data_IF_782030550436
#
_entry.id   IF_782030550436
#
_cell.length_a   1.000
_cell.length_b   1.000
_cell.length_c   1.000
_cell.angle_alpha   90.00
_cell.angle_beta   90.00
_cell.angle_gamma   90.00
#
_symmetry.space_group_name_H-M   'P 1'
#
loop_
_entity.id
_entity.type
_entity.pdbx_description
1 polymer ?
#
# COMPACT_ATOMS: atom_id res chain seq x y z
N UNK A 1 -27.92 12.34 16.81
CA UNK A 1 -26.78 12.19 18.08
C UNK A 1 -26.42 10.22 18.48
N UNK A 2 -27.31 9.57 18.56
CA UNK A 2 -27.72 8.37 18.61
C UNK A 2 -26.94 7.78 17.20
N UNK A 3 -27.24 7.91 16.51
CA UNK A 3 -26.51 7.06 15.03
C UNK A 3 -25.10 8.11 14.95
N UNK A 4 -24.87 8.63 15.45
CA UNK A 4 -23.15 8.96 15.59
C UNK A 4 -22.63 8.28 16.20
N UNK A 5 -23.17 7.75 17.21
CA UNK A 5 -22.37 7.06 18.68
C UNK A 5 -22.51 5.30 18.00
N UNK A 6 -23.45 5.31 17.59
CA UNK A 6 -23.48 3.77 16.92
C UNK A 6 -22.23 3.79 15.96
N UNK A 7 -22.21 4.61 14.90
CA UNK A 7 -21.24 4.70 13.77
C UNK A 7 -19.94 4.14 14.43
N UNK A 8 -19.63 5.11 15.47
CA UNK A 8 -18.14 4.96 16.56
C UNK A 8 -18.33 3.78 17.01
N UNK A 9 -19.21 3.26 17.33
CA UNK A 9 -19.09 1.81 18.14
C UNK A 9 -18.74 0.80 17.34
N UNK A 10 -19.61 0.91 16.01
CA UNK A 10 -19.18 -0.34 14.86
C UNK A 10 -18.00 -0.11 14.79
N UNK A 11 -17.43 1.09 14.26
CA UNK A 11 -15.77 1.47 14.13
C UNK A 11 -15.13 0.70 14.93
N UNK A 12 -15.24 0.78 16.36
CA UNK A 12 -14.56 0.48 17.30
C UNK A 12 -14.39 -1.51 17.05
N UNK A 13 -15.45 -1.48 17.55
CA UNK A 13 -16.03 -3.34 17.00
C UNK A 13 -15.01 -3.66 15.56
N UNK A 14 -15.36 -2.84 14.82
CA UNK A 14 -14.64 -3.47 12.88
C UNK A 14 -12.97 -3.46 13.71
N UNK A 15 -12.44 -2.36 14.01
CA UNK A 15 -10.84 -2.61 14.62
C UNK A 15 -10.66 -3.70 15.14
N UNK A 16 -11.39 -4.01 15.96
CA UNK A 16 -11.41 -5.13 17.48
C UNK A 16 -11.31 -6.84 16.34
N UNK A 17 -12.41 -6.85 15.32
CA UNK A 17 -12.64 -7.95 14.69
C UNK A 17 -11.57 -8.36 13.45
N UNK A 18 -11.37 -7.20 13.05
CA UNK A 18 -10.43 -7.19 11.43
C UNK A 18 -8.56 -7.45 12.05
N UNK A 19 -8.41 -6.86 13.45
CA UNK A 19 -7.25 -7.69 14.14
C UNK A 19 -6.81 -8.77 14.71
N UNK A 20 -8.10 -9.99 14.83
CA UNK A 20 -8.05 -11.55 14.64
C UNK A 20 -7.81 -12.04 13.92
N UNK A 21 -6.95 -13.23 14.30
CA UNK A 21 -6.50 -14.30 13.17
C UNK A 21 -7.63 -14.84 12.36
N UNK A 22 -7.42 -14.83 10.70
CA UNK A 22 -8.30 -15.08 9.91
C UNK A 22 -9.33 -16.03 10.18
N UNK A 23 -8.91 -17.17 10.75
CA UNK A 23 -9.67 -18.63 11.00
C UNK A 23 -10.79 -18.11 12.07
N UNK A 24 -10.80 -17.27 12.86
CA UNK A 24 -11.42 -16.84 14.04
C UNK A 24 -12.31 -15.67 13.75
N UNK A 25 -12.30 -15.03 12.82
CA UNK A 25 -12.93 -13.56 12.42
C UNK A 25 -14.43 -14.41 12.60
N UNK A 26 -15.15 -15.02 12.07
CA UNK A 26 -16.69 -15.34 12.35
C UNK A 26 -16.74 -15.43 13.57
N UNK A 27 -16.49 -16.33 14.42
CA UNK A 27 -16.46 -16.97 15.80
C UNK A 27 -16.61 -15.05 16.70
N UNK A 28 -15.70 -14.50 16.05
CA UNK A 28 -15.51 -13.21 17.17
C UNK A 28 -16.45 -12.05 16.85
N UNK A 29 -16.78 -12.24 15.50
CA UNK A 29 -17.96 -11.04 14.69
C UNK A 29 -19.22 -11.63 15.39
N UNK A 30 -19.71 -13.29 15.59
CA UNK A 30 -20.66 -13.43 15.80
C UNK A 30 -20.40 -13.19 17.56
N UNK A 31 -19.68 -13.27 18.54
CA UNK A 31 -19.92 -13.25 19.74
C UNK A 31 -19.86 -11.29 19.89
N UNK A 32 -19.26 -11.11 19.20
CA UNK A 32 -19.20 -9.15 19.00
C UNK A 32 -20.60 -8.67 19.03
N UNK A 33 -21.73 -9.12 17.98
CA UNK A 33 -22.83 -8.75 17.79
C UNK A 33 -23.74 -9.46 18.80
N UNK A 34 -23.43 -10.48 19.49
CA UNK A 34 -24.52 -11.19 20.66
C UNK A 34 -23.80 -9.73 22.38
N UNK A 35 -22.57 -9.47 22.20
CA UNK A 35 -22.05 -8.38 23.36
C UNK A 35 -22.79 -6.89 22.96
N UNK A 36 -22.91 -6.94 21.70
CA UNK A 36 -23.35 -5.47 21.65
C UNK A 36 -25.29 -4.96 21.40
N UNK A 37 -26.09 -6.57 21.41
CA UNK A 37 -27.36 -5.96 21.90
C UNK A 37 -27.65 -5.44 22.84
N UNK A 38 -26.90 -4.60 23.49
CA UNK A 38 -27.43 -3.91 24.58
C UNK A 38 -27.78 -2.44 24.16
N UNK A 39 -27.07 -1.92 23.28
CA UNK A 39 -26.38 -0.88 22.86
C UNK A 39 -28.24 -0.12 21.76
N UNK A 40 -29.31 -1.21 21.26
CA UNK A 40 -30.06 -0.82 20.17
C UNK A 40 -29.37 -1.92 19.04
N UNK A 41 -31.17 -2.24 18.32
CA UNK A 41 -31.29 -3.66 17.35
C UNK A 41 -30.35 -2.79 16.36
N UNK A 42 -30.19 -1.68 15.48
CA UNK A 42 -29.30 -1.21 14.37
C UNK A 42 -27.52 -1.84 14.26
N UNK A 43 -27.11 -1.98 15.68
CA UNK A 43 -25.77 -1.92 16.05
C UNK A 43 -25.15 -3.74 15.77
N UNK A 44 -25.84 -4.38 16.52
CA UNK A 44 -25.61 -5.52 16.33
C UNK A 44 -25.94 -6.57 14.77
N UNK A 45 -26.96 -5.99 14.30
CA UNK A 45 -27.34 -5.90 12.72
C UNK A 45 -26.18 -5.28 11.55
N UNK A 46 -25.94 -4.47 12.20
CA UNK A 46 -24.48 -3.56 11.11
C UNK A 46 -23.27 -4.59 11.55
N UNK A 47 -22.93 -4.88 13.03
CA UNK A 47 -21.67 -6.20 12.81
C UNK A 47 -21.58 -6.93 12.59
N UNK A 48 -23.02 -8.01 12.67
CA UNK A 48 -23.22 -9.11 11.69
C UNK A 48 -23.05 -8.84 10.19
N UNK A 49 -23.21 -7.53 9.82
CA UNK A 49 -23.43 -7.55 8.02
C UNK A 49 -21.61 -7.17 8.13
N UNK A 50 -20.93 -6.89 8.51
CA UNK A 50 -19.24 -7.04 8.49
C UNK A 50 -18.67 -8.04 7.25
N UNK A 51 -18.23 -8.17 6.19
CA UNK A 51 -17.86 -8.84 5.37
C UNK A 51 -16.36 -9.72 6.12
N UNK A 52 -16.21 -10.91 5.64
CA UNK A 52 -15.30 -11.72 6.25
C UNK A 52 -14.21 -11.16 5.08
N UNK A 53 -12.72 -10.75 5.75
CA UNK A 53 -11.48 -10.01 4.73
C UNK A 53 -11.55 -10.95 3.70
N UNK A 54 -10.78 -11.40 2.73
CA UNK A 54 -9.76 -12.04 1.85
C UNK A 54 -8.62 -12.24 2.32
N UNK A 55 -8.16 -13.16 2.35
CA UNK A 55 -6.47 -13.32 2.85
C UNK A 55 -5.70 -12.58 2.47
N UNK A 56 -5.66 -11.45 1.22
CA UNK A 56 -4.48 -11.03 0.86
C UNK A 56 -5.00 -9.84 1.39
N UNK A 57 -6.64 -8.95 1.73
CA UNK A 57 -6.93 -8.12 2.81
C UNK A 57 -6.61 -7.83 4.18
N UNK A 58 -6.68 -9.27 4.77
CA UNK A 58 -6.55 -9.75 6.10
C UNK A 58 -4.87 -9.74 6.37
N UNK A 59 -3.91 -9.72 5.15
CA UNK A 59 -2.45 -10.33 5.40
C UNK A 59 -2.36 -8.31 5.51
N UNK A 60 -2.62 -7.42 4.95
CA UNK A 60 -2.47 -6.02 4.64
C UNK A 60 -2.97 -5.31 6.02
N UNK A 61 -4.11 -5.86 6.58
CA UNK A 61 -4.72 -5.40 7.94
C UNK A 61 -3.97 -5.71 8.85
N UNK A 62 -3.18 -7.33 8.98
CA UNK A 62 -1.96 -7.61 9.86
C UNK A 62 -1.19 -6.61 9.92
N UNK A 63 -0.56 -6.27 8.43
CA UNK A 63 0.88 -5.07 8.54
C UNK A 63 0.29 -3.96 9.04
N UNK A 64 -0.69 -3.74 8.85
CA UNK A 64 -1.29 -2.48 9.08
C UNK A 64 -1.23 -1.97 11.00
N UNK A 65 -1.56 -3.04 11.70
CA UNK A 65 -2.21 -3.18 12.76
C UNK A 65 -0.22 -3.77 13.83
N UNK A 66 0.25 -4.16 13.32
CA UNK A 66 1.71 -5.08 13.65
C UNK A 66 3.27 -4.45 13.49
N UNK A 67 3.15 -3.95 12.01
CA UNK A 67 4.15 -3.19 11.17
C UNK A 67 3.67 -2.27 10.29
N UNK A 68 2.81 -1.13 11.41
CA UNK A 68 2.26 -0.03 10.50
C UNK A 68 3.48 1.13 10.23
N UNK A 69 4.34 1.33 10.24
CA UNK A 69 5.92 1.80 10.16
C UNK A 69 6.32 1.69 8.85
N UNK A 70 6.13 0.36 7.89
CA UNK A 70 6.26 -0.40 6.80
C UNK A 70 4.98 0.22 5.42
N UNK A 71 4.05 0.91 6.19
CA UNK A 71 2.86 1.73 5.40
C UNK A 71 2.64 2.62 5.29
N UNK A 72 3.42 3.09 6.89
CA UNK A 72 3.76 4.60 6.66
C UNK A 72 5.07 5.19 5.70
N UNK A 73 5.55 4.30 5.27
CA UNK A 73 7.01 4.85 4.46
C UNK A 73 6.20 4.17 2.94
N UNK A 74 6.04 2.84 2.73
CA UNK A 74 4.97 3.37 1.57
C UNK A 74 4.40 4.37 0.88
N UNK A 75 3.60 5.02 1.75
CA UNK A 75 2.95 5.83 1.71
C UNK A 75 3.45 7.17 1.17
N UNK A 76 4.45 7.46 1.91
CA UNK A 76 5.64 9.02 1.75
C UNK A 76 6.23 8.36 0.47
N UNK A 77 6.61 7.61 0.21
CA UNK A 77 7.25 6.84 -1.27
C UNK A 77 6.06 7.71 -2.30
N UNK A 78 4.51 7.01 -2.14
CA UNK A 78 3.35 7.40 -3.32
C UNK A 78 3.64 8.78 -3.02
N UNK A 79 3.63 9.89 -1.89
CA UNK A 79 3.52 11.03 -1.58
C UNK A 79 5.25 12.26 -2.63
N UNK A 80 6.29 11.30 -2.43
CA UNK A 80 7.24 11.84 -3.13
C UNK A 80 6.99 11.82 -5.08
N UNK A 81 6.72 10.39 -5.05
CA UNK A 81 6.14 9.91 -6.68
C UNK A 81 5.19 10.94 -7.46
N UNK A 82 4.23 11.12 -6.46
CA UNK A 82 2.97 12.03 -7.09
C UNK A 82 3.32 13.71 -7.21
N UNK A 83 4.47 13.95 -6.13
CA UNK A 83 4.68 15.28 -6.21
C UNK A 83 6.29 15.19 -7.71
N UNK A 84 6.93 14.12 -8.00
CA UNK A 84 7.61 14.19 -8.92
C UNK A 84 7.12 13.98 -10.09
N UNK A 85 6.07 13.53 -10.14
CA UNK A 85 4.65 13.30 -11.15
C UNK A 85 3.98 14.93 -11.42
N UNK A 86 3.57 16.02 -10.81
CA UNK A 86 3.15 17.04 -10.75
C UNK A 86 4.54 18.07 -11.50
N UNK A 87 5.79 17.71 -11.16
CA UNK A 87 6.78 18.55 -11.38
C UNK A 87 7.36 18.12 -12.43
N UNK A 88 6.75 17.24 -13.48
CA UNK A 88 7.18 16.60 -14.53
C UNK A 88 8.94 15.94 -14.68
N UNK A 89 9.40 15.90 -13.16
CA UNK A 89 10.65 15.34 -13.02
C UNK A 89 10.96 14.11 -13.76
N UNK A 90 11.35 13.78 -14.79
CA UNK A 90 11.36 12.48 -15.25
C UNK A 90 12.97 11.72 -14.58
N UNK A 91 13.97 12.71 -13.65
CA UNK A 91 14.79 11.67 -13.21
C UNK A 91 14.89 11.39 -12.18
N UNK A 92 13.81 11.99 -11.01
CA UNK A 92 13.10 12.07 -9.59
C UNK A 92 12.23 10.63 -10.09
N UNK A 93 11.58 10.44 -10.83
CA UNK A 93 10.20 9.54 -10.80
C UNK A 93 11.15 7.64 -11.27
N UNK A 94 12.16 8.11 -12.44
CA UNK A 94 13.58 6.73 -12.35
C UNK A 94 13.66 6.44 -10.76
N UNK A 95 14.05 7.33 -10.17
CA UNK A 95 14.94 6.64 -8.88
C UNK A 95 13.69 6.11 -7.77
N UNK A 96 12.51 6.81 -7.93
CA UNK A 96 11.38 6.55 -6.87
C UNK A 96 10.89 5.29 -7.47
N UNK A 97 10.68 5.14 -8.95
CA UNK A 97 10.61 3.80 -9.63
C UNK A 97 11.41 2.61 -9.30
N UNK A 98 12.62 2.94 -8.82
CA UNK A 98 13.34 1.92 -8.52
C UNK A 98 13.50 1.58 -6.84
N UNK A 99 13.15 2.32 -5.77
CA UNK A 99 13.20 2.44 -4.86
C UNK A 99 11.92 1.95 -4.27
N UNK A 100 10.54 1.88 -5.42
CA UNK A 100 9.37 1.53 -5.20
C UNK A 100 9.27 0.06 -5.39
N UNK A 101 10.12 -0.52 -6.27
CA UNK A 101 10.46 -2.01 -6.44
C UNK A 101 10.93 -3.09 -5.18
N UNK A 102 12.15 -2.05 -4.63
CA UNK A 102 12.56 -2.29 -3.39
C UNK A 102 11.96 -2.35 -1.97
N UNK A 103 11.02 -1.48 -2.28
CA UNK A 103 10.04 -1.36 -0.85
C UNK A 103 9.39 -2.19 -0.94
N UNK A 104 8.26 -2.61 -2.04
CA UNK A 104 7.40 -3.19 -2.46
C UNK A 104 7.92 -4.98 -2.00
N UNK A 105 8.53 -5.38 -2.22
CA UNK A 105 9.81 -6.49 -2.13
C UNK A 105 9.56 -6.84 -0.53
N UNK A 106 10.32 -5.85 0.30
CA UNK A 106 10.67 -5.84 1.71
C UNK A 106 9.41 -5.82 2.46
N UNK A 107 8.12 -4.89 1.68
CA UNK A 107 6.81 -5.28 2.63
C UNK A 107 6.21 -6.46 2.13
N UNK A 108 6.02 -6.92 1.33
CA UNK A 108 5.39 -8.53 0.58
C UNK A 108 6.45 -9.62 1.91
N UNK A 109 7.95 -9.26 1.81
CA UNK A 109 8.30 -10.28 3.06
C UNK A 109 7.84 -10.08 4.76
N UNK A 110 7.48 -8.84 4.72
CA UNK A 110 7.08 -8.55 5.85
C UNK A 110 5.60 -8.87 6.33
N UNK A 111 5.12 -8.80 4.93
CA UNK A 111 3.82 -9.44 4.98
C UNK A 111 3.54 -10.57 5.53
N UNK A 112 4.73 -11.84 4.52
CA UNK A 112 4.60 -12.86 5.30
C UNK A 112 4.66 -13.51 6.31
N UNK A 113 5.58 -12.38 7.04
CA UNK A 113 6.79 -13.02 8.09
C UNK A 113 4.93 -12.61 9.27
N UNK A 114 4.78 -11.50 9.30
CA UNK A 114 3.26 -11.41 10.08
C UNK A 114 1.99 -12.13 10.10
N UNK A 115 1.86 -12.86 8.87
CA UNK A 115 1.01 -13.97 8.74
C UNK A 115 1.41 -15.29 9.37
N UNK A 116 2.83 -15.42 9.19
CA UNK A 116 3.46 -16.91 9.83
C UNK A 116 2.88 -16.40 11.41
N UNK A 117 3.61 -15.51 11.64
CA UNK A 117 3.22 -14.95 12.90
C UNK A 117 1.77 -15.16 13.87
N UNK A 118 0.88 -14.97 12.96
CA UNK A 118 -0.41 -15.03 13.32
C UNK A 118 -1.40 -16.27 12.69
N UNK A 119 -0.32 -17.31 12.54
CA UNK A 119 -0.79 -18.77 12.45
C UNK A 119 -0.95 -19.12 11.26
N UNK A 120 -0.71 -18.16 9.72
CA UNK A 120 -0.88 -18.15 8.87
C UNK A 120 -0.30 -18.05 7.54
N UNK A 121 0.66 -19.35 6.93
CA UNK A 121 1.41 -18.90 5.85
C UNK A 121 0.50 -18.30 4.47
N UNK A 122 1.19 -17.72 3.81
CA UNK A 122 0.35 -17.15 2.60
C UNK A 122 0.86 -17.70 1.30
N UNK A 123 0.40 -18.19 0.09
CA UNK A 123 0.57 -18.17 -0.74
C UNK A 123 1.45 -17.55 -1.94
N UNK A 124 2.38 -17.49 -3.17
CA UNK A 124 2.81 -16.63 -4.13
C UNK A 124 1.73 -16.44 -4.68
N UNK A 125 0.56 -16.90 -5.08
CA UNK A 125 -0.58 -16.28 -5.17
C UNK A 125 -1.08 -14.60 -4.40
N UNK A 126 -1.20 -15.30 -3.22
CA UNK A 126 -1.76 -14.34 -2.18
C UNK A 126 -0.67 -13.04 -1.98
N UNK A 127 0.58 -13.53 -2.14
CA UNK A 127 1.27 -12.55 -2.06
C UNK A 127 1.69 -11.57 -2.84
N UNK A 128 0.90 -12.00 -4.43
CA UNK A 128 0.95 -11.01 -5.40
C UNK A 128 0.14 -10.23 -5.32
N UNK A 129 -1.18 -10.51 -4.84
CA UNK A 129 -2.27 -9.79 -4.85
C UNK A 129 -1.84 -8.49 -3.13
N UNK A 130 -0.89 -9.18 -2.16
CA UNK A 130 -0.38 -8.45 -1.01
C UNK A 130 0.10 -6.94 -2.00
N UNK A 131 1.41 -7.65 -2.96
CA UNK A 131 2.26 -6.62 -3.71
C UNK A 131 0.89 -5.63 -4.27
N UNK A 132 0.51 -6.03 -5.19
CA UNK A 132 -0.77 -5.31 -6.21
C UNK A 132 -1.37 -3.94 -5.09
N UNK A 133 -1.74 -4.43 -4.14
CA UNK A 133 -2.61 -3.68 -3.08
C UNK A 133 -1.35 -2.51 -2.46
N UNK A 134 -0.32 -3.02 -2.26
CA UNK A 134 0.21 -2.47 -1.83
C UNK A 134 1.05 -0.90 -2.90
N UNK A 135 1.12 -1.55 -4.01
CA UNK A 135 1.47 -0.72 -5.60
C UNK A 135 0.04 0.51 -5.60
N UNK A 136 -0.95 -0.40 -5.23
CA UNK A 136 -1.96 0.85 -5.22
C UNK A 136 -1.83 1.85 -4.14
N UNK A 137 -1.77 1.37 -3.08
CA UNK A 137 -1.17 2.57 -1.72
C UNK A 137 -0.38 3.28 -2.01
N UNK A 138 0.83 3.36 -3.23
CA UNK A 138 1.72 4.48 -3.42
C UNK A 138 1.06 5.27 -4.38
N UNK A 139 0.16 4.46 -5.64
CA UNK A 139 -0.28 5.23 -6.52
C UNK A 139 -1.36 6.57 -6.06
N UNK A 140 -2.39 5.87 -4.83
CA UNK A 140 -3.57 7.04 -5.09
C UNK A 140 -3.41 7.38 -3.38
N UNK A 141 -4.10 8.39 -2.79
CA UNK A 141 -4.06 8.73 -1.72
C UNK A 141 -5.11 7.81 -1.30
N UNK A 142 -6.33 7.68 -1.42
CA UNK A 142 -7.60 7.39 -1.09
C UNK A 142 -7.01 5.83 -0.79
N UNK A 143 -6.59 4.70 -1.40
CA UNK A 143 -5.54 4.09 -1.53
C UNK A 143 -4.85 3.60 -0.03
N UNK A 144 -3.97 4.56 -0.19
CA UNK A 144 -3.01 4.49 1.33
C UNK A 144 -4.04 4.74 2.61
N UNK A 145 -4.90 5.86 2.68
CA UNK A 145 -5.76 5.53 3.35
C UNK A 145 -6.52 4.45 4.22
N UNK A 146 -6.82 3.34 2.92
CA UNK A 146 -7.80 2.19 3.06
C UNK A 146 -7.12 1.42 3.49
N UNK A 147 -5.50 1.15 2.93
CA UNK A 147 -4.82 0.54 3.27
C UNK A 147 -4.44 0.48 5.21
N UNK A 148 -4.12 1.68 5.30
CA UNK A 148 -3.76 2.79 6.34
C UNK A 148 -4.66 2.56 7.42
N UNK A 149 -6.25 2.51 7.20
CA UNK A 149 -7.16 1.80 7.97
C UNK A 149 -6.81 0.32 8.87
N UNK A 150 -6.61 -0.40 8.38
CA UNK A 150 -6.69 -1.77 8.72
C UNK A 150 -7.82 -2.68 8.84
N UNK A 151 -8.88 -2.38 8.03
CA UNK A 151 -9.98 -2.41 7.87
C UNK A 151 -10.44 -2.75 5.81
N UNK A 152 -9.84 -3.32 5.83
CA UNK A 152 -9.45 -3.95 4.11
C UNK A 152 -10.33 -5.12 4.23
N UNK A 153 -11.70 -5.17 3.10
CA UNK A 153 -12.17 -6.41 3.03
C UNK A 153 -11.87 -7.10 1.57
N UNK A 154 -10.89 -6.33 0.97
CA UNK A 154 -10.78 -7.19 -0.32
C UNK A 154 -9.36 -6.71 -0.95
N UNK A 155 -8.54 -7.58 -1.86
CA UNK A 155 -7.20 -6.27 -2.39
C UNK A 155 -7.55 -5.54 -3.07
N UNK A 156 -6.71 -4.39 -3.48
CA UNK A 156 -6.75 -3.24 -3.78
C UNK A 156 -6.07 -3.43 -5.42
N UNK A 157 -6.12 -3.73 -6.33
CA UNK A 157 -5.82 -2.75 -7.66
C UNK A 157 -5.48 -1.67 -8.62
N UNK A 158 -4.55 -1.21 -9.28
CA UNK A 158 -4.22 -0.36 -9.74
C UNK A 158 -3.53 -0.66 -11.04
N UNK A 159 -5.01 -0.62 -11.76
CA UNK A 159 -4.83 -0.40 -13.31
C UNK A 159 -3.62 1.05 -13.78
N UNK A 160 -3.60 1.87 -13.21
CA UNK A 160 -2.59 2.84 -13.70
C UNK A 160 -2.85 3.86 -14.35
N UNK A 161 -4.36 4.20 -14.52
CA UNK A 161 -4.76 5.30 -15.50
C UNK A 161 -5.95 5.57 -14.59
N UNK A 162 -6.48 5.22 -13.37
CA UNK A 162 -7.50 5.71 -12.78
C UNK A 162 -7.35 5.45 -11.29
N UNK A 163 -8.24 6.40 -10.84
CA UNK A 163 -8.39 6.46 -8.91
C UNK A 163 -8.88 4.96 -9.17
N UNK A 164 -8.01 4.70 -7.45
CA UNK A 164 -8.14 2.93 -7.40
C UNK A 164 -9.98 2.93 -6.92
N UNK A 165 -10.81 1.68 -7.05
CA UNK A 165 -12.01 1.31 -6.80
C UNK A 165 -11.99 1.15 -5.34
N UNK A 166 -11.98 1.88 -4.35
CA UNK A 166 -12.58 1.86 -3.11
C UNK A 166 -13.48 0.95 -2.61
N UNK A 167 -14.76 1.25 -3.81
CA UNK A 167 -16.13 0.88 -3.43
C UNK A 167 -16.11 -0.52 -2.83
N UNK A 168 -17.07 -0.86 -1.62
CA UNK A 168 -17.36 -2.06 -0.63
C UNK A 168 -15.61 -2.46 -0.34
N UNK A 169 -14.69 -2.38 -0.75
CA UNK A 169 -13.16 -2.21 -0.47
C UNK A 169 -12.64 -2.29 0.75
N UNK A 170 -13.62 -1.53 2.08
CA UNK A 170 -12.98 -1.00 3.24
C UNK A 170 -14.43 -1.32 4.30
N UNK A 171 -14.23 -1.90 5.35
CA UNK A 171 -15.41 -2.47 6.46
C UNK A 171 -16.29 -1.55 6.56
N UNK A 172 -15.49 -0.10 7.14
CA UNK A 172 -16.44 1.02 7.48
C UNK A 172 -15.75 2.15 6.86
N UNK A 173 -16.42 2.57 6.15
CA UNK A 173 -15.74 4.07 5.53
C UNK A 173 -15.40 5.34 6.19
N UNK A 174 -14.61 5.79 6.52
CA UNK A 174 -14.09 6.94 7.08
C UNK A 174 -13.73 6.54 8.41
N UNK A 175 -14.04 5.19 9.02
CA UNK A 175 -13.26 5.28 10.36
C UNK A 175 -11.87 5.42 10.80
N UNK A 176 -11.24 5.03 9.38
CA UNK A 176 -9.47 5.37 9.03
C UNK A 176 -8.83 6.99 9.92
N UNK A 177 -9.83 7.68 10.27
CA UNK A 177 -9.97 9.03 11.12
C UNK A 177 -9.71 8.95 12.28
N UNK A 178 -10.13 7.85 13.28
CA UNK A 178 -9.90 7.40 14.28
C UNK A 178 -8.83 7.16 14.50
N UNK A 179 -7.82 8.21 14.90
CA UNK A 179 -6.24 7.52 15.24
C UNK A 179 -6.57 7.14 16.38
N UNK A 180 -5.97 5.75 16.96
CA UNK A 180 -5.32 5.14 17.35
C UNK A 180 -4.48 6.23 18.45
N UNK A 181 -5.08 5.87 19.56
CA UNK A 181 -4.53 6.96 20.86
C UNK A 181 -3.71 5.41 21.51
N UNK A 182 -2.33 5.59 21.28
CA UNK A 182 -1.52 4.69 21.85
C UNK A 182 -1.18 5.41 22.85
N UNK A 183 -0.90 4.71 24.64
CA UNK A 183 -0.86 4.70 25.72
C UNK A 183 0.68 5.73 25.58
N UNK A 184 0.48 6.70 25.75
CA UNK A 184 1.63 7.65 25.98
C UNK A 184 3.12 7.36 26.80
N UNK A 185 3.79 6.61 25.73
CA UNK A 185 5.23 6.04 26.78
C UNK A 185 6.47 7.46 26.69
N UNK A 186 5.78 8.58 26.86
CA UNK A 186 6.65 9.69 26.97
C UNK A 186 7.03 10.33 28.58
N UNK A 187 7.03 9.22 29.02
CA UNK A 187 7.20 9.40 30.62
C UNK A 187 8.37 9.07 31.11
N UNK A 188 9.32 8.51 30.20
CA UNK A 188 10.96 7.80 30.30
C UNK A 188 12.02 7.98 30.28
N UNK A 189 12.07 9.38 29.14
CA UNK A 189 12.96 9.70 28.68
C UNK A 189 13.64 10.97 29.20
N UNK A 190 13.73 11.16 31.07
CA UNK A 190 13.83 12.90 31.45
C UNK A 190 14.83 12.59 32.28
N UNK A 191 15.52 11.69 32.71
CA UNK A 191 16.87 10.96 33.27
C UNK A 191 17.87 10.24 32.38
N UNK A 192 18.42 10.90 31.58
CA UNK A 192 19.75 10.50 31.02
C UNK A 192 20.87 11.91 30.69
N UNK A 193 20.31 13.20 31.07
CA UNK A 193 21.15 14.45 30.96
C UNK A 193 21.51 14.30 31.40
N UNK A 194 22.71 14.01 32.53
CA UNK A 194 23.86 14.18 33.78
C UNK A 194 24.67 13.50 33.95
N UNK A 195 25.69 13.44 32.69
CA UNK A 195 27.12 13.27 32.84
C UNK A 195 27.80 13.15 31.05
N UNK A 196 28.18 14.05 31.18
CA UNK A 196 29.73 14.40 29.99
C UNK A 196 29.92 15.50 29.20
N UNK A 197 30.46 16.52 29.94
CA UNK A 197 30.84 17.62 29.67
C UNK A 197 32.43 17.29 29.42
N UNK A 198 32.83 18.19 28.05
CA UNK A 198 33.97 18.08 27.57
C UNK A 198 34.01 17.54 26.32
N UNK A 199 34.68 17.22 25.02
CA UNK A 199 35.46 18.39 24.41
C UNK A 199 35.30 18.17 22.91
N UNK A 200 35.34 19.43 22.18
CA UNK A 200 35.43 19.65 20.80
C UNK A 200 36.56 20.94 20.50
N UNK A 201 37.38 21.02 20.04
CA UNK A 201 37.33 21.55 18.27
C UNK A 201 38.61 20.90 17.53
N UNK A 202 37.93 21.17 16.29
CA UNK A 202 38.71 21.36 15.32
C UNK A 202 39.58 20.47 14.28
N UNK A 203 39.10 20.22 12.93
CA UNK A 203 39.54 20.93 11.82
C UNK A 203 39.44 20.20 10.33
N UNK A 204 38.76 20.80 9.37
CA UNK A 204 38.54 20.50 7.82
C UNK A 204 40.20 20.53 7.88
N UNK A 205 40.61 19.96 6.60
CA UNK A 205 40.83 20.45 4.89
C UNK A 205 40.25 19.26 4.14
N UNK A 206 40.06 19.99 3.17
CA UNK A 206 39.45 19.67 1.69
C UNK A 206 40.83 18.68 0.96
N UNK A 207 40.78 17.67 0.07
CA UNK A 207 41.79 17.74 -0.95
C UNK A 207 40.60 17.12 -1.92
N UNK A 208 40.46 17.38 -3.16
CA UNK A 208 40.52 16.89 -4.26
C UNK A 208 41.52 16.58 -5.30
N UNK A 209 41.91 15.38 -6.12
CA UNK A 209 42.49 15.44 -7.28
C UNK A 209 41.41 14.85 -8.08
N UNK A 210 41.37 15.12 -9.55
CA UNK A 210 41.57 14.93 -10.64
C UNK A 210 41.38 13.72 -11.73
N UNK A 211 40.49 13.17 -12.22
CA UNK A 211 40.51 13.17 -13.73
C UNK A 211 41.67 11.55 -14.46
N UNK A 212 40.79 10.65 -14.54
CA UNK A 212 41.55 10.13 -16.22
C UNK A 212 40.21 9.09 -16.63
N UNK A 213 39.32 9.20 -17.28
CA UNK A 213 39.20 8.97 -18.76
C UNK A 213 39.30 7.20 -19.45
N UNK A 214 38.13 6.90 -19.43
CA UNK A 214 37.84 5.78 -20.66
C UNK A 214 36.68 6.10 -20.99
N UNK A 215 36.99 5.94 -22.63
CA UNK A 215 36.41 5.75 -23.98
C UNK A 215 35.20 5.64 -24.06
N UNK A 216 35.06 6.83 -25.31
CA UNK A 216 33.62 6.64 -25.94
C UNK A 216 33.73 5.75 -27.06
N UNK A 217 32.61 4.87 -26.80
CA UNK A 217 32.41 3.69 -28.00
C UNK A 217 30.73 4.53 -28.53
N UNK A 218 30.49 4.89 -29.82
CA UNK A 218 29.01 5.49 -30.06
C UNK A 218 28.33 4.01 -30.20
N UNK A 219 27.17 4.33 -29.10
CA UNK A 219 26.54 2.69 -28.55
C UNK A 219 25.30 3.21 -30.03
N UNK A 220 24.76 1.64 -30.99
CA UNK A 220 24.38 2.03 -32.17
C UNK A 220 22.86 2.73 -31.82
N UNK A 221 22.37 3.19 -32.23
CA UNK A 221 21.25 3.97 -32.12
C UNK A 221 20.03 3.32 -32.14
N UNK A 222 19.82 2.60 -31.01
CA UNK A 222 18.04 1.42 -30.97
C UNK A 222 17.27 2.33 -30.93
N UNK A 223 16.24 2.16 -32.08
CA UNK A 223 15.24 2.64 -32.97
C UNK A 223 14.27 2.96 -31.66
N UNK A 224 14.38 4.12 -31.72
CA UNK A 224 13.40 4.91 -31.17
C UNK A 224 11.96 4.60 -31.09
N UNK A 225 11.32 4.74 -29.40
CA UNK A 225 9.76 4.18 -29.07
C UNK A 225 8.98 4.01 -30.38
N UNK A 226 9.22 5.39 -30.89
CA UNK A 226 8.15 6.24 -32.30
C UNK A 226 8.56 5.22 -33.65
N UNK A 227 9.49 4.59 -33.57
CA UNK A 227 9.90 2.96 -34.84
C UNK A 227 8.86 2.25 -34.76
N UNK A 228 9.03 1.97 -33.34
CA UNK A 228 8.59 0.36 -32.87
C UNK A 228 7.08 0.45 -32.94
N UNK A 229 6.54 1.97 -32.42
CA UNK A 229 5.20 1.96 -32.28
C UNK A 229 4.54 2.13 -33.86
N UNK A 230 5.33 2.86 -34.91
CA UNK A 230 5.11 2.83 -36.41
C UNK A 230 4.69 1.63 -37.14
N UNK A 231 6.31 0.82 -36.70
CA UNK A 231 6.27 -0.44 -37.16
C UNK A 231 4.93 -1.55 -36.83
N UNK A 232 4.59 -1.45 -35.41
CA UNK A 232 3.49 -2.04 -35.15
C UNK A 232 2.07 -2.06 -35.28
N UNK A 233 2.32 -0.74 -35.76
CA UNK A 233 0.46 -0.07 -36.61
C UNK A 233 0.56 0.13 -38.09
N UNK A 234 1.76 -0.30 -38.40
CA UNK A 234 2.22 -0.76 -39.97
C UNK A 234 1.65 -2.36 -40.18
N UNK A 235 1.90 -2.95 -38.96
CA UNK A 235 1.38 -4.54 -39.05
C UNK A 235 0.25 -4.85 -38.29
N UNK A 236 -0.53 -4.38 -37.71
CA UNK A 236 -1.84 -4.61 -37.90
C UNK A 236 -2.84 -4.32 -38.61
N UNK A 237 -2.67 -2.79 -39.57
CA UNK A 237 -2.93 -2.28 -40.57
C UNK A 237 -2.97 -3.31 -42.11
N UNK A 238 -1.75 -3.77 -41.84
CA UNK A 238 -2.12 -5.04 -43.11
C UNK A 238 -2.57 -6.52 -42.66
N UNK A 239 -2.75 -6.56 -41.14
CA UNK A 239 -3.74 -7.87 -40.68
C UNK A 239 -4.80 -7.38 -41.14
N UNK A 240 -5.37 -5.84 -41.11
CA UNK A 240 -6.77 -5.53 -40.87
C UNK A 240 -7.13 -5.51 -42.34
N UNK A 241 -6.08 -5.19 -43.69
CA UNK A 241 -6.68 -5.36 -45.03
C UNK A 241 -6.67 -6.59 -45.61
N UNK A 242 -5.79 -7.52 -45.19
CA UNK A 242 -5.79 -9.17 -45.47
C UNK A 242 -7.12 -9.63 -45.00
N UNK A 243 -7.20 -9.26 -43.74
CA UNK A 243 -8.69 -9.78 -42.81
C UNK A 243 -10.18 -9.56 -44.19
N UNK A 244 -9.71 -8.05 -44.49
CA UNK A 244 -11.12 -7.67 -45.08
C UNK A 244 -11.19 -8.53 -46.81
N UNK A 245 -10.16 -8.39 -47.32
CA UNK A 245 -9.65 -9.55 -48.49
C UNK A 245 -10.52 -10.42 -48.28
N UNK A 246 -10.19 -11.30 -46.88
CA UNK A 246 -10.54 -12.58 -47.01
C UNK A 246 -12.17 -12.79 -46.77
N UNK A 247 -12.58 -11.83 -46.42
CA UNK A 247 -14.08 -11.13 -46.25
C UNK A 247 -15.08 -10.68 -47.46
N UNK A 248 -14.18 -10.25 -48.47
CA UNK A 248 -14.75 -9.94 -49.82
C UNK A 248 -14.95 -11.34 -50.66
N UNK A 249 -14.05 -12.22 -50.34
CA UNK A 249 -14.12 -13.63 -51.67
C UNK A 249 -14.96 -14.13 -51.45
N UNK A 250 -16.12 -13.61 -50.23
CA UNK A 250 -17.04 -14.58 -50.47
C UNK A 250 -18.73 -14.55 -50.69
#
# INVERSE_FOLDING_TARGET
>A
MMACMDAKALATIAFELYAVPFDEFVTARTAAAKTSSGSGKELPAAVKALPKPSVAAWAVNMMAIHEPEVLVQLAELGQRMRAAQASLDAAALRELARERRTLLGAAVDTARSVAERQGRSISATIAADVEQTLRALTADEGAAAAVQSGLLVQALSADGVDTVDLDGAVAVPGAGRVRRTAPDRSAASAQEEQMATAERPSRFPADRPRLKAVRETPRPASPSALGKAKAALAEAKAAAEESARLTGER
#
